data_IF_469628908348
#
_entry.id   IF_469628908348
#
_cell.length_a   1.000
_cell.length_b   1.000
_cell.length_c   1.000
_cell.angle_alpha   90.00
_cell.angle_beta   90.00
_cell.angle_gamma   90.00
#
_symmetry.space_group_name_H-M   'P 1'
#
loop_
_entity.id
_entity.type
_entity.pdbx_description
1 polymer ?
#
# COMPACT_ATOMS: atom_id res chain seq x y z
N UNK A 1 1.37 24.56 18.74
CA UNK A 1 -0.26 24.14 19.11
C UNK A 1 0.18 22.51 18.90
N UNK A 2 0.63 22.37 17.53
CA UNK A 2 0.79 20.72 16.66
C UNK A 2 1.84 19.47 17.91
N UNK A 3 3.27 20.50 17.81
CA UNK A 3 4.29 20.40 18.78
C UNK A 3 3.73 19.68 20.12
N UNK A 4 3.02 20.55 20.89
CA UNK A 4 2.55 19.87 22.69
C UNK A 4 2.11 19.13 22.80
N UNK A 5 1.15 18.41 21.13
CA UNK A 5 -0.25 17.21 21.08
C UNK A 5 1.28 16.26 20.48
N UNK A 6 1.55 16.14 19.74
CA UNK A 6 2.94 14.94 18.60
C UNK A 6 3.63 15.11 19.28
N UNK A 7 4.48 15.68 20.54
CA UNK A 7 5.71 15.58 20.90
C UNK A 7 5.96 14.10 21.69
N UNK A 8 4.94 13.70 22.27
CA UNK A 8 5.18 12.02 22.36
C UNK A 8 5.85 11.04 21.38
N UNK A 9 4.75 11.32 20.65
CA UNK A 9 5.23 10.71 19.03
C UNK A 9 6.90 10.81 18.44
N UNK A 10 7.31 12.15 18.73
CA UNK A 10 8.92 12.48 18.06
C UNK A 10 8.21 13.62 16.95
N UNK A 11 7.30 13.59 17.04
CA UNK A 11 6.99 15.02 15.86
C UNK A 11 6.77 16.19 16.19
N UNK A 12 8.02 17.23 15.78
CA UNK A 12 8.45 18.21 16.28
C UNK A 12 8.34 19.49 15.38
N UNK A 13 9.10 18.74 14.24
CA UNK A 13 8.53 19.84 12.98
C UNK A 13 7.60 19.29 11.69
N UNK A 14 7.42 20.20 11.09
CA UNK A 14 7.04 20.05 9.43
C UNK A 14 7.10 19.10 9.01
N UNK A 15 8.47 19.11 8.74
CA UNK A 15 9.13 18.39 7.99
C UNK A 15 9.08 16.49 8.79
N UNK A 16 9.04 16.94 9.91
CA UNK A 16 8.97 14.99 10.24
C UNK A 16 7.47 14.91 10.09
N UNK A 17 6.02 15.73 10.10
CA UNK A 17 5.04 15.21 9.85
C UNK A 17 4.91 14.70 7.92
N UNK A 18 5.13 15.62 7.14
CA UNK A 18 5.44 15.13 6.09
C UNK A 18 6.52 13.91 5.91
N UNK A 19 7.14 13.85 6.67
CA UNK A 19 8.25 12.50 6.78
C UNK A 19 7.25 11.19 6.88
N UNK A 20 6.60 11.27 7.88
CA UNK A 20 5.56 10.68 8.67
C UNK A 20 4.07 9.73 7.39
N UNK A 21 3.81 10.83 6.60
CA UNK A 21 2.79 11.15 6.31
C UNK A 21 3.25 10.42 4.49
N UNK A 22 4.47 10.65 4.31
CA UNK A 22 4.45 9.53 3.19
C UNK A 22 5.08 8.47 3.42
N UNK A 23 5.99 7.85 4.78
CA UNK A 23 5.91 6.71 4.89
C UNK A 23 4.20 5.71 4.82
N UNK A 24 3.88 6.64 5.72
CA UNK A 24 2.47 5.53 5.62
C UNK A 24 1.95 5.48 4.43
N UNK A 25 1.62 6.56 3.44
CA UNK A 25 1.27 6.20 2.19
C UNK A 25 2.25 5.36 1.77
N UNK A 26 3.31 5.22 1.46
CA UNK A 26 4.00 4.11 0.85
C UNK A 26 4.26 3.05 1.43
N UNK A 27 4.25 2.60 2.77
CA UNK A 27 3.54 1.30 3.35
C UNK A 27 2.28 0.99 3.06
N UNK A 28 1.02 1.76 2.96
CA UNK A 28 0.04 0.98 2.69
C UNK A 28 0.45 1.01 1.20
N UNK A 29 0.76 1.56 0.45
CA UNK A 29 0.59 1.39 -1.12
C UNK A 29 2.08 -0.20 -0.93
N UNK A 30 2.93 -0.57 -0.58
CA UNK A 30 4.17 -1.55 -0.57
C UNK A 30 3.13 -2.74 0.25
N UNK A 31 1.65 -3.05 1.11
CA UNK A 31 1.14 -3.90 0.79
C UNK A 31 0.30 -4.31 -0.19
N UNK A 32 -0.13 -3.10 -0.43
CA UNK A 32 -1.33 -3.39 -1.02
C UNK A 32 -0.74 -4.06 -3.00
N UNK A 33 0.66 -3.55 -3.00
CA UNK A 33 1.55 -4.35 -3.76
C UNK A 33 1.82 -5.76 -3.39
N UNK A 34 2.38 -6.09 -2.72
CA UNK A 34 2.73 -7.41 -1.96
C UNK A 34 2.00 -8.37 -1.55
N UNK A 35 1.19 -8.35 -1.47
CA UNK A 35 -0.39 -9.09 -1.17
C UNK A 35 -1.31 -8.77 -2.08
N UNK A 36 -1.05 -9.12 -3.41
CA UNK A 36 -2.84 -8.61 -4.19
C UNK A 36 -3.33 -10.05 -4.00
N UNK A 37 -5.08 -9.91 -4.15
CA UNK A 37 -6.02 -10.92 -3.69
C UNK A 37 -5.62 -11.89 -4.53
N UNK A 38 -5.22 -12.59 -5.76
CA UNK A 38 -5.11 -13.11 -6.54
C UNK A 38 -3.56 -13.94 -5.76
N UNK A 39 -2.69 -13.36 -5.52
CA UNK A 39 -1.35 -14.50 -4.69
C UNK A 39 -2.06 -15.50 -4.14
N UNK A 40 -3.30 -16.37 -4.07
CA UNK A 40 -2.97 -17.28 -4.09
C UNK A 40 -1.99 -18.22 -4.36
N UNK A 41 -1.32 -19.03 -3.03
CA UNK A 41 -0.16 -19.82 -3.74
C UNK A 41 -0.08 -20.93 -4.59
N UNK A 42 -0.08 -20.13 -5.96
CA UNK A 42 -0.04 -21.15 -7.15
C UNK A 42 1.16 -21.94 -6.65
N UNK A 43 0.07 -23.28 -6.36
CA UNK A 43 0.41 -24.45 -6.15
C UNK A 43 1.50 -25.12 -7.40
N UNK A 44 2.78 -25.05 -7.21
CA UNK A 44 3.79 -26.34 -8.17
C UNK A 44 3.06 -27.80 -7.95
N UNK A 45 2.43 -28.10 -6.88
CA UNK A 45 1.99 -29.56 -6.35
C UNK A 45 0.84 -29.83 -7.61
N UNK A 46 1.02 -30.97 -8.55
CA UNK A 46 0.03 -30.90 -9.64
C UNK A 46 -1.61 -31.46 -8.54
N UNK A 47 -1.47 -32.38 -7.78
CA UNK A 47 -2.41 -32.47 -6.96
C UNK A 47 -3.38 -31.43 -6.88
N UNK A 48 -3.30 -30.64 -6.22
CA UNK A 48 -3.78 -29.30 -5.78
C UNK A 48 -4.41 -28.66 -6.95
N UNK A 49 -3.73 -28.51 -8.20
CA UNK A 49 -3.74 -27.77 -9.61
C UNK A 49 -5.42 -28.67 -10.03
N UNK A 50 -4.98 -29.94 -9.86
CA UNK A 50 -6.18 -30.94 -10.51
C UNK A 50 -7.42 -30.65 -9.40
N UNK A 51 -6.74 -30.49 -8.65
CA UNK A 51 -8.34 -30.27 -7.49
C UNK A 51 -8.88 -29.39 -7.42
N UNK A 52 -8.08 -28.26 -7.38
CA UNK A 52 -8.61 -26.76 -7.46
C UNK A 52 -9.18 -26.56 -9.25
N UNK A 53 -8.89 -27.26 -10.23
CA UNK A 53 -9.57 -27.54 -11.70
C UNK A 53 -11.16 -28.18 -11.38
N UNK A 54 -11.28 -28.92 -10.39
CA UNK A 54 -12.47 -29.81 -10.21
C UNK A 54 -13.47 -28.86 -9.33
N UNK A 55 -13.32 -27.39 -9.07
CA UNK A 55 -14.41 -26.79 -8.38
C UNK A 55 -14.64 -25.72 -9.30
N UNK A 56 -15.75 -25.36 -9.56
CA UNK A 56 -16.21 -24.54 -10.55
C UNK A 56 -15.40 -22.36 -9.85
N UNK A 57 -14.59 -22.44 -10.08
CA UNK A 57 -13.97 -20.98 -9.56
C UNK A 57 -14.12 -19.48 -10.57
N UNK A 58 -15.51 -20.04 -11.65
CA UNK A 58 -15.77 -19.00 -12.46
C UNK A 58 -15.91 -17.65 -11.82
N UNK A 59 -16.92 -17.63 -11.05
CA UNK A 59 -17.14 -16.51 -10.06
C UNK A 59 -16.62 -16.05 -9.23
N UNK A 60 -15.57 -16.63 -8.82
CA UNK A 60 -14.74 -16.64 -7.51
C UNK A 60 -13.34 -15.90 -8.16
N UNK A 61 -12.83 -16.25 -9.35
CA UNK A 61 -12.20 -15.32 -10.19
C UNK A 61 -12.66 -13.69 -11.41
N UNK A 62 -13.47 -13.97 -11.10
CA UNK A 62 -14.04 -12.31 -11.78
C UNK A 62 -14.65 -11.58 -10.23
N UNK A 63 -14.49 -12.15 -9.18
CA UNK A 63 -14.49 -11.41 -8.75
C UNK A 63 -13.03 -10.88 -8.25
N UNK A 64 -11.85 -11.68 -7.82
CA UNK A 64 -10.60 -11.70 -7.62
C UNK A 64 -10.05 -10.70 -8.48
N UNK A 65 -9.95 -11.00 -10.05
CA UNK A 65 -10.19 -9.92 -11.41
C UNK A 65 -10.53 -8.31 -10.69
N UNK A 66 -11.76 -8.64 -10.41
CA UNK A 66 -12.06 -6.59 -10.00
C UNK A 66 -11.49 -6.65 -9.12
N UNK A 67 -11.34 -7.29 -8.01
CA UNK A 67 -10.43 -6.32 -6.20
C UNK A 67 -8.88 -6.45 -7.17
N UNK A 68 -8.22 -6.98 -7.62
CA UNK A 68 -7.16 -6.73 -8.22
C UNK A 68 -6.95 -5.78 -8.82
N UNK A 69 -7.63 -5.50 -10.20
CA UNK A 69 -7.82 -4.09 -10.57
C UNK A 69 -7.70 -2.91 -9.42
N UNK A 70 -8.60 -3.01 -8.68
CA UNK A 70 -9.33 -1.84 -7.76
C UNK A 70 -7.80 -1.55 -6.82
N UNK A 71 -7.26 -2.89 -6.27
CA UNK A 71 -5.85 -2.45 -5.50
C UNK A 71 -4.86 -2.43 -6.05
N UNK A 72 -4.79 -2.67 -7.13
CA UNK A 72 -3.91 -1.97 -8.00
C UNK A 72 -3.65 -0.43 -8.15
N UNK A 73 -5.04 0.36 -8.60
CA UNK A 73 -5.40 1.38 -8.87
C UNK A 73 -5.32 1.97 -7.52
N UNK A 74 -5.86 1.22 -6.54
CA UNK A 74 -5.28 2.16 -5.28
C UNK A 74 -3.73 1.93 -4.45
N UNK A 75 -2.93 1.20 -4.98
CA UNK A 75 -1.60 0.89 -4.42
C UNK A 75 -1.21 2.45 -5.25
N UNK A 76 -1.34 2.58 -6.77
CA UNK A 76 -0.93 3.58 -7.55
C UNK A 76 -0.81 5.08 -7.02
N UNK A 77 -2.09 5.12 -6.54
CA UNK A 77 -3.07 6.51 -5.70
C UNK A 77 -2.16 6.93 -4.42
N UNK A 78 -1.67 6.25 -3.45
CA UNK A 78 -1.11 6.19 -2.88
C UNK A 78 0.36 6.22 -2.72
N UNK A 79 1.03 5.52 -3.81
CA UNK A 79 2.72 5.80 -3.90
C UNK A 79 2.57 7.20 -4.74
N UNK A 80 1.69 7.63 -5.64
CA UNK A 80 2.06 9.34 -6.33
C UNK A 80 1.76 10.05 -4.93
N UNK A 81 0.19 10.06 -4.22
CA UNK A 81 -0.26 10.84 -3.45
C UNK A 81 1.26 10.63 -2.28
N UNK A 82 2.10 10.03 -1.89
CA UNK A 82 3.03 9.52 -0.91
C UNK A 82 4.44 10.79 -1.56
N UNK A 83 4.11 10.63 -2.78
CA UNK A 83 5.60 11.60 -3.31
C UNK A 83 5.06 13.39 -2.89
N UNK A 84 4.09 13.96 -3.20
CA UNK A 84 4.08 15.35 -2.22
C UNK A 84 4.39 15.76 -1.05
N UNK A 85 4.31 14.71 0.08
CA UNK A 85 4.89 15.13 1.30
C UNK A 85 6.31 14.71 1.24
N UNK A 86 6.53 14.01 0.67
CA UNK A 86 8.23 13.79 0.33
C UNK A 86 8.56 15.25 -0.13
N UNK A 87 8.38 15.70 -1.09
CA UNK A 87 8.88 17.03 -1.66
C UNK A 87 8.42 18.17 -0.74
N UNK A 88 7.70 18.45 0.15
CA UNK A 88 7.61 19.19 1.03
C UNK A 88 8.69 18.97 2.07
N UNK A 89 8.62 17.57 2.82
CA UNK A 89 9.75 17.21 3.54
C UNK A 89 11.21 17.27 3.32
N UNK A 90 11.38 17.20 2.43
CA UNK A 90 13.05 17.62 1.54
C UNK A 90 12.75 19.05 1.45
N UNK A 91 12.02 19.91 0.60
CA UNK A 91 12.19 21.36 0.86
C UNK A 91 12.17 22.39 2.07
N UNK A 92 11.40 21.46 3.06
CA UNK A 92 11.29 22.40 4.23
C UNK A 92 12.71 21.91 5.51
N UNK A 93 13.31 20.80 5.01
CA UNK A 93 14.85 20.48 5.35
C UNK A 93 15.85 21.30 4.97
N UNK A 94 15.59 21.59 3.60
CA UNK A 94 16.69 22.87 2.56
C UNK A 94 16.52 23.95 2.50
N UNK A 95 15.32 24.65 3.51
CA UNK A 95 14.81 25.89 3.78
C UNK A 95 15.22 26.14 5.35
N UNK A 96 15.63 25.39 6.26
CA UNK A 96 15.47 25.45 7.44
C UNK A 96 16.71 25.11 7.90
#
# INVERSE_FOLDING_TARGET
MLEATTSFLGIHFLSDYAFYAAMILWGISGLLYLYPPESGISSNDKAEVVTSSMVDSTQANAIDDVRQHENTLLFIKFFVAGCLPMVICVLANYLT
#
